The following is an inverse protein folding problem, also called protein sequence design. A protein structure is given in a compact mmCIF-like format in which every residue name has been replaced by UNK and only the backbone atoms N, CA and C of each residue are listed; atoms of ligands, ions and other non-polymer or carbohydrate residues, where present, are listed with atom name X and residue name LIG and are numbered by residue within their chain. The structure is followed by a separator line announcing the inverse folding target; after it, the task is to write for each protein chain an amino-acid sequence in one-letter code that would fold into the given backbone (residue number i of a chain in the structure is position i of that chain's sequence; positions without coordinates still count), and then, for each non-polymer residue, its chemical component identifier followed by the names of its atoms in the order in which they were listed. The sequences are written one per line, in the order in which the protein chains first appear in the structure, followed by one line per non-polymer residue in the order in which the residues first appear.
data_IF_636263703391
#
_entry.id   IF_636263703391
#
_cell.length_a   1.000
_cell.length_b   1.000
_cell.length_c   1.000
_cell.angle_alpha   90.00
_cell.angle_beta   90.00
_cell.angle_gamma   90.00
#
_symmetry.space_group_name_H-M   'P 1'
#
loop_
_entity.id
_entity.type
_entity.pdbx_description
1 polymer ?
#
# COMPACT_ATOMS: atom_id res chain seq x y z
N UNK A 1 24.28 2.98 2.11
CA UNK A 1 23.09 3.09 2.42
C UNK A 1 22.07 3.11 1.33
N UNK A 2 22.93 3.12 0.00
CA UNK A 2 22.49 2.88 -1.37
C UNK A 2 21.40 1.17 -1.43
N UNK A 3 21.58 0.37 -0.48
CA UNK A 3 21.19 -1.03 -1.06
C UNK A 3 19.84 -0.97 -0.03
N UNK A 4 19.88 -0.54 1.01
CA UNK A 4 18.56 -0.99 2.08
C UNK A 4 17.54 -0.43 1.09
N UNK A 5 17.85 1.21 0.49
CA UNK A 5 17.04 1.94 -0.15
C UNK A 5 16.27 1.78 -1.45
N UNK A 6 17.12 0.96 -1.83
CA UNK A 6 17.01 0.07 -3.54
C UNK A 6 16.09 -1.02 -3.21
N UNK A 7 16.35 -1.29 -2.19
CA UNK A 7 15.28 -2.90 -1.68
C UNK A 7 13.95 -2.57 -1.25
N UNK A 8 14.06 -0.77 -0.43
CA UNK A 8 12.66 -0.42 -0.04
C UNK A 8 11.96 0.07 -1.26
N UNK A 9 12.53 0.53 -2.64
CA UNK A 9 11.87 1.16 -3.76
C UNK A 9 10.99 0.35 -4.56
N UNK A 10 11.85 -1.53 -4.52
CA UNK A 10 11.40 -2.21 -5.54
C UNK A 10 10.34 -2.70 -4.33
N UNK A 11 10.49 -2.89 -3.36
CA UNK A 11 9.44 -3.44 -2.79
C UNK A 11 8.34 -2.72 -2.80
N UNK A 12 8.08 -1.23 -2.83
CA UNK A 12 7.23 -0.05 -2.58
C UNK A 12 6.54 -0.35 -4.30
N UNK A 13 7.55 -0.49 -5.01
CA UNK A 13 6.60 -0.95 -6.35
C UNK A 13 6.04 -2.08 -6.19
N UNK A 14 6.47 -3.35 -6.07
CA UNK A 14 6.03 -4.70 -5.60
C UNK A 14 4.20 -4.87 -5.06
N UNK A 15 4.49 -3.48 -3.74
CA UNK A 15 2.96 -3.36 -2.99
C UNK A 15 2.24 -2.57 -4.11
N UNK A 16 2.66 -1.81 -4.75
CA UNK A 16 2.27 -0.93 -5.96
C UNK A 16 1.43 -1.51 -7.15
N UNK A 17 1.96 -2.36 -7.26
CA UNK A 17 1.67 -3.40 -8.53
C UNK A 17 0.60 -4.46 -8.24
N UNK A 18 0.22 -5.19 -7.25
CA UNK A 18 -0.37 -5.44 -6.37
C UNK A 18 -2.07 -4.44 -6.04
N UNK A 19 -1.53 -3.45 -5.47
CA UNK A 19 -2.69 -2.17 -5.42
C UNK A 19 -3.43 -2.19 -6.59
N UNK A 20 -2.55 -1.80 -7.88
CA UNK A 20 -2.74 -1.57 -9.34
C UNK A 20 -3.98 -2.41 -9.56
N UNK A 21 -3.62 -4.01 -9.59
CA UNK A 21 -4.05 -4.92 -10.32
C UNK A 21 -5.43 -5.67 -9.37
N UNK A 22 -5.71 -5.12 -7.56
CA UNK A 22 -6.99 -5.19 -7.16
C UNK A 22 -7.79 -4.00 -7.60
N UNK A 23 -7.47 -2.74 -7.68
CA UNK A 23 -8.08 -1.73 -7.90
C UNK A 23 -8.64 -1.72 -9.35
N UNK A 24 -7.79 -1.75 -10.18
CA UNK A 24 -7.96 -2.21 -12.51
C UNK A 24 -8.76 -3.10 -12.01
N UNK A 25 -9.08 -4.14 -11.46
CA UNK A 25 -9.94 -5.16 -11.73
C UNK A 25 -11.54 -4.39 -11.07
N UNK A 26 -11.86 -3.91 -10.21
CA UNK A 26 -12.44 -3.27 -9.05
C UNK A 26 -12.92 -2.48 -9.98
N UNK A 27 -12.78 -1.55 -10.50
CA UNK A 27 -12.43 -0.30 -11.05
C UNK A 27 -12.80 0.43 -12.29
N UNK A 28 -13.90 0.72 -13.04
CA UNK A 28 -13.94 1.28 -14.62
C UNK A 28 -12.73 2.58 -14.35
N UNK A 29 -12.49 3.00 -15.69
CA UNK A 29 -11.81 4.84 -15.65
C UNK A 29 -12.80 4.99 -15.79
N UNK A 30 -12.50 6.70 -14.94
CA UNK A 30 -13.82 7.81 -14.59
C UNK A 30 -13.98 7.06 -13.34
N UNK A 31 -13.61 5.95 -12.34
CA UNK A 31 -14.16 5.54 -11.19
C UNK A 31 -13.62 6.90 -9.95
N UNK A 32 -14.86 7.19 -8.83
CA UNK A 32 -14.33 8.36 -8.37
C UNK A 32 -13.06 8.08 -7.24
N UNK A 33 -12.44 9.17 -6.84
CA UNK A 33 -11.56 9.50 -6.00
C UNK A 33 -11.29 8.59 -4.52
N UNK A 34 -12.52 8.36 -3.87
CA UNK A 34 -12.87 7.86 -2.84
C UNK A 34 -13.03 5.97 -2.96
N UNK A 35 -13.37 6.06 -4.21
CA UNK A 35 -13.57 4.67 -4.42
C UNK A 35 -11.65 3.62 -4.69
N UNK A 36 -11.36 4.24 -5.77
CA UNK A 36 -9.65 4.10 -5.56
C UNK A 36 -9.05 4.29 -4.41
N UNK A 37 -9.41 5.30 -3.75
CA UNK A 37 -8.52 5.26 -2.90
C UNK A 37 -8.72 4.21 -1.49
N UNK A 38 -9.67 3.87 -1.66
CA UNK A 38 -10.40 2.38 -0.93
C UNK A 38 -9.57 1.14 -0.74
N UNK A 39 -9.56 0.98 -2.58
CA UNK A 39 -8.96 -0.51 -2.59
C UNK A 39 -7.75 -0.29 -2.86
N UNK A 40 -7.11 0.91 -3.53
CA UNK A 40 -5.93 0.82 -3.47
C UNK A 40 -5.04 1.22 -1.89
N UNK A 41 -5.54 1.83 -1.25
CA UNK A 41 -5.15 2.40 0.22
C UNK A 41 -5.05 0.89 0.89
N UNK A 42 -6.19 -0.13 1.06
CA UNK A 42 -6.58 -1.10 1.63
C UNK A 42 -5.44 -2.38 1.22
N UNK A 43 -5.30 -2.63 0.14
CA UNK A 43 -4.59 -3.31 -0.82
C UNK A 43 -3.02 -2.94 -0.23
N UNK A 44 -2.53 -1.72 -0.71
CA UNK A 44 -1.04 -1.15 -0.03
C UNK A 44 -1.11 -1.89 1.46
N UNK A 45 -1.89 -1.08 2.24
CA UNK A 45 -1.72 -1.47 3.84
C UNK A 45 -1.84 -3.13 3.93
N UNK A 46 -2.75 -3.97 3.65
CA UNK A 46 -2.42 -4.89 3.60
C UNK A 46 -0.33 -5.63 3.61
N UNK A 47 -0.06 -4.60 2.25
CA UNK A 47 1.32 -5.13 2.18
C UNK A 47 2.36 -4.83 2.75
N UNK A 48 2.07 -3.04 2.98
CA UNK A 48 2.79 -2.82 3.85
C UNK A 48 3.40 -3.03 5.16
N UNK A 49 2.24 -3.42 6.12
CA UNK A 49 1.89 -3.69 7.66
C UNK A 49 1.81 -5.40 8.00
N UNK A 50 0.35 -5.42 7.70
CA UNK A 50 0.03 -6.95 8.31
C UNK A 50 0.65 -7.86 8.19
N UNK A 51 1.26 -8.28 7.27
CA UNK A 51 2.64 -9.37 7.20
C UNK A 51 3.76 -8.74 7.93
N UNK A 52 3.58 -7.69 8.86
CA UNK A 52 4.65 -7.53 9.82
C UNK A 52 4.27 -8.28 11.31
N UNK A 53 2.69 -7.86 11.42
CA UNK A 53 2.43 -8.56 12.53
C UNK A 53 2.71 -10.33 13.06
N UNK A 54 3.15 -11.46 12.50
CA UNK A 54 3.64 -12.62 12.40
C UNK A 54 4.65 -12.67 13.57
N UNK A 55 5.63 -11.32 13.06
CA UNK A 55 7.15 -11.90 13.76
C UNK A 55 6.57 -11.45 15.36
N UNK A 56 5.70 -10.44 15.95
CA UNK A 56 5.25 -10.62 17.21
C UNK A 56 4.53 -11.51 17.73
N UNK A 57 3.93 -12.53 16.91
CA UNK A 57 2.84 -13.85 17.46
C UNK A 57 3.89 -14.53 17.79
N UNK A 58 5.18 -15.10 16.46
CA UNK A 58 5.66 -16.14 16.80
C UNK A 58 7.14 -16.05 16.67
N UNK A 59 7.28 -14.85 17.09
CA UNK A 59 9.30 -14.91 16.61
C UNK A 59 9.21 -13.28 17.70
N UNK A 60 8.15 -13.34 18.89
CA UNK A 60 8.35 -12.73 20.32
C UNK A 60 8.95 -11.22 20.17
N UNK A 61 8.73 -10.81 18.86
CA UNK A 61 8.90 -9.41 18.28
C UNK A 61 8.72 -8.57 19.24
N UNK A 62 8.56 -7.10 19.71
CA UNK A 62 8.37 -5.75 20.72
C UNK A 62 7.11 -5.79 19.63
N UNK A 63 5.90 -5.73 20.45
CA UNK A 63 4.55 -4.89 20.07
C UNK A 63 4.95 -3.21 19.41
N UNK A 64 5.83 -3.19 20.67
CA UNK A 64 5.78 -1.26 20.12
C UNK A 64 6.82 -1.59 19.00
N UNK A 65 7.39 -1.75 18.47
CA UNK A 65 8.14 -1.65 17.13
C UNK A 65 6.79 -2.36 15.71
N UNK A 66 5.92 -3.42 16.55
CA UNK A 66 5.14 -3.64 15.21
C UNK A 66 4.17 -2.60 15.28
N UNK A 67 3.47 -1.65 16.49
CA UNK A 67 2.28 -0.61 16.16
C UNK A 67 3.30 0.40 14.97
N UNK A 68 4.39 0.95 16.22
CA UNK A 68 4.83 1.68 14.82
C UNK A 68 5.89 1.37 13.32
N UNK A 69 5.80 0.04 13.22
CA UNK A 69 5.85 -0.51 11.44
C UNK A 69 4.64 -0.24 11.24
N UNK A 70 3.67 -0.48 11.97
CA UNK A 70 1.96 -0.20 11.40
C UNK A 70 1.11 1.05 10.79
N UNK A 71 1.79 1.44 12.00
CA UNK A 71 2.20 3.42 11.65
C UNK A 71 2.56 3.97 10.08
N UNK A 72 3.86 3.46 10.09
CA UNK A 72 4.55 3.90 9.16
C UNK A 72 3.97 3.26 7.84
N UNK A 73 3.61 2.27 8.17
CA UNK A 73 2.95 1.18 6.36
C UNK A 73 1.32 1.79 6.25
N UNK A 74 0.90 2.56 7.14
CA UNK A 74 -0.18 3.30 7.30
C UNK A 74 -0.31 4.14 6.22
N UNK A 75 1.11 5.78 6.42
CA UNK A 75 1.20 6.30 6.01
C UNK A 75 1.84 5.85 4.52
N UNK A 76 2.81 5.14 4.48
CA UNK A 76 3.27 4.61 2.70
C UNK A 76 1.73 4.15 2.11
N UNK A 77 0.80 3.62 3.07
CA UNK A 77 -0.48 3.35 2.07
C UNK A 77 -1.14 4.28 1.92
N UNK A 78 -1.87 5.07 2.56
CA UNK A 78 -2.49 5.88 1.90
C UNK A 78 -1.36 7.11 1.52
N UNK A 79 -0.47 6.91 0.77
CA UNK A 79 0.23 7.79 0.19
C UNK A 79 0.16 7.35 -0.91
N UNK A 80 0.54 5.37 -1.11
CA UNK A 80 0.24 5.15 -2.35
C UNK A 80 -1.14 5.52 -2.50
N UNK A 81 -2.39 5.04 -1.94
CA UNK A 81 -4.01 4.80 -2.51
C UNK A 81 -4.30 6.44 -2.87
N UNK A 82 -3.77 7.95 -2.28
CA UNK A 82 -3.52 8.71 -3.16
C UNK A 82 -3.05 8.87 -4.28
N UNK A 83 -1.98 8.63 -4.51
CA UNK A 83 -1.49 8.45 -5.77
C UNK A 83 -1.96 7.56 -7.18
N UNK A 84 -2.94 6.62 -6.65
CA UNK A 84 -3.56 5.81 -7.53
C UNK A 84 -4.83 6.52 -7.85
N UNK A 85 -5.52 6.94 -7.02
CA UNK A 85 -6.57 7.76 -6.68
C UNK A 85 -6.54 9.37 -7.39
N UNK A 86 -5.63 10.03 -7.72
CA UNK A 86 -5.48 11.58 -7.93
C UNK A 86 -4.28 11.25 -9.87
N UNK A 87 -4.24 9.76 -10.51
CA UNK A 87 -3.45 9.43 -11.23
C UNK A 87 -4.44 8.28 -12.03
N UNK A 88 -5.88 7.69 -11.82
CA UNK A 88 -6.41 7.41 -11.85
C UNK A 88 -7.18 7.58 -13.40
N UNK A 89 -7.09 6.92 -14.77
CA UNK A 89 -7.24 7.22 -15.41
C UNK A 89 -8.79 8.08 -15.97
N UNK A 90 -9.08 8.92 -16.42
CA UNK A 90 -9.89 9.99 -16.75
C UNK A 90 -11.18 9.38 -17.85
N UNK A 91 -12.08 9.26 -18.06
CA UNK A 91 -12.71 8.98 -19.22
C UNK A 91 -12.24 10.07 -20.18
N UNK A 92 -11.65 9.14 -21.05
CA UNK A 92 -11.48 9.66 -22.91
C UNK A 92 -12.88 9.63 -23.07
N UNK A 93 -13.62 10.99 -23.56
CA UNK A 93 -14.64 10.57 -24.41
C UNK A 93 -14.24 10.97 -25.86
#
# INVERSE_FOLDING_TARGET
MGKPLTLWFIYALVVGIFAAYVAGSALPPGAPFRSVMRFACTTAFVGYALALWQLSIWYHRSWTITIKATVDGLIYALLTGAVFAWLWPRLTV
#
